data_IF_651065106092
#
_entry.id   IF_651065106092
#
_cell.length_a   1.000
_cell.length_b   1.000
_cell.length_c   1.000
_cell.angle_alpha   90.00
_cell.angle_beta   90.00
_cell.angle_gamma   90.00
#
_symmetry.space_group_name_H-M   'P 1'
#
loop_
_entity.id
_entity.type
_entity.pdbx_description
1 polymer ?
#
# COMPACT_ATOMS: atom_id res chain seq x y z
N UNK A 1 -0.84 11.82 -26.92
CA UNK A 1 -2.45 12.84 -26.49
C UNK A 1 -2.91 12.31 -25.80
N UNK A 2 -2.94 13.16 -24.54
CA UNK A 2 -3.69 12.50 -23.17
C UNK A 2 -5.46 12.51 -23.32
N UNK A 3 -5.43 11.27 -22.93
CA UNK A 3 -6.82 10.53 -23.35
C UNK A 3 -7.64 10.27 -21.70
N UNK A 4 -7.09 11.35 -20.54
CA UNK A 4 -7.73 11.04 -19.85
C UNK A 4 -9.32 11.70 -19.33
N UNK A 5 -9.12 12.64 -20.20
CA UNK A 5 -10.71 13.47 -20.42
C UNK A 5 -11.69 13.11 -20.45
N UNK A 6 -12.28 11.54 -20.73
CA UNK A 6 -13.88 11.03 -20.79
C UNK A 6 -13.36 9.96 -19.75
N UNK A 7 -12.37 9.92 -18.77
CA UNK A 7 -12.70 9.29 -17.59
C UNK A 7 -13.77 10.03 -16.71
N UNK A 8 -14.08 9.23 -15.37
CA UNK A 8 -15.43 9.04 -14.70
C UNK A 8 -14.89 9.26 -13.37
N UNK A 9 -13.26 8.88 -12.94
CA UNK A 9 -12.51 9.02 -12.08
C UNK A 9 -12.43 10.56 -11.51
N UNK A 10 -12.92 11.34 -10.48
CA UNK A 10 -12.23 12.35 -10.08
C UNK A 10 -10.73 12.71 -9.93
N UNK A 11 -9.89 11.45 -9.72
CA UNK A 11 -8.54 11.85 -9.98
C UNK A 11 -8.26 11.91 -11.01
N UNK A 12 -8.47 10.53 -11.99
CA UNK A 12 -7.97 10.44 -13.23
C UNK A 12 -8.13 12.17 -13.97
N UNK A 13 -9.50 12.77 -14.13
CA UNK A 13 -10.00 13.92 -14.35
C UNK A 13 -9.29 15.15 -13.99
N UNK A 14 -8.62 15.26 -12.70
CA UNK A 14 -8.01 15.97 -12.53
C UNK A 14 -6.28 15.81 -13.26
N UNK A 15 -5.71 15.01 -13.63
CA UNK A 15 -5.02 14.93 -14.72
C UNK A 15 -4.77 15.23 -16.03
N UNK A 16 -6.27 14.95 -16.54
CA UNK A 16 -6.46 15.55 -17.88
C UNK A 16 -5.76 16.27 -18.55
N UNK A 17 -5.19 17.69 -17.81
CA UNK A 17 -4.31 18.72 -18.50
C UNK A 17 -3.04 19.05 -18.39
N UNK A 18 -3.06 17.39 -17.68
CA UNK A 18 -1.05 17.61 -17.34
C UNK A 18 -0.43 17.52 -18.81
N UNK A 19 0.85 17.90 -19.01
CA UNK A 19 1.47 17.80 -20.32
C UNK A 19 2.16 15.94 -20.22
N UNK A 20 2.03 15.16 -19.41
CA UNK A 20 2.15 14.06 -19.62
C UNK A 20 1.19 13.34 -20.65
N UNK A 21 1.36 12.88 -21.90
CA UNK A 21 0.16 11.82 -22.33
C UNK A 21 -0.48 10.72 -21.39
N UNK A 22 -0.96 11.15 -20.72
CA UNK A 22 -1.30 9.75 -19.48
C UNK A 22 -2.92 9.02 -20.80
N UNK A 23 -2.87 7.47 -20.36
CA UNK A 23 -3.73 6.95 -20.73
C UNK A 23 -4.66 5.72 -19.47
N UNK A 24 -5.43 5.94 -19.64
CA UNK A 24 -6.43 4.91 -18.16
C UNK A 24 -5.61 3.30 -19.03
N UNK A 25 -5.66 3.07 -17.60
CA UNK A 25 -5.47 0.98 -18.07
C UNK A 25 -6.98 0.47 -18.99
N UNK A 26 -6.17 0.49 -20.08
CA UNK A 26 -7.49 -0.14 -21.20
C UNK A 26 -6.65 -0.78 -22.28
N UNK A 27 -7.31 -1.80 -22.96
CA UNK A 27 -6.55 -2.50 -23.77
C UNK A 27 -5.81 -2.10 -24.69
N UNK A 28 -6.21 -0.27 -25.53
CA UNK A 28 -5.60 0.51 -26.24
C UNK A 28 -4.24 0.90 -25.97
N UNK A 29 -3.99 1.01 -24.97
CA UNK A 29 -2.94 1.76 -24.00
C UNK A 29 -2.12 0.62 -23.95
N UNK A 30 -2.34 -0.76 -23.48
CA UNK A 30 -1.01 -2.04 -23.48
C UNK A 30 -1.25 -2.36 -25.23
N UNK A 31 -1.62 -2.38 -25.67
CA UNK A 31 -1.49 -2.48 -27.50
C UNK A 31 -1.01 -1.74 -27.56
N UNK A 32 -0.87 0.24 -27.80
CA UNK A 32 0.33 0.78 -27.99
C UNK A 32 1.69 0.76 -27.32
N UNK A 33 1.78 0.39 -25.85
CA UNK A 33 2.99 0.28 -25.57
C UNK A 33 3.83 -1.22 -26.62
N UNK A 34 2.99 -2.40 -26.80
CA UNK A 34 3.15 -3.33 -27.07
C UNK A 34 3.83 -3.35 -28.70
N UNK A 35 2.98 -2.66 -29.67
CA UNK A 35 3.12 -2.34 -30.99
C UNK A 35 4.26 -0.73 -31.13
N UNK A 36 4.71 0.10 -30.23
CA UNK A 36 5.64 0.44 -29.79
C UNK A 36 7.34 -0.33 -29.14
N UNK A 37 6.77 -0.87 -28.55
CA UNK A 37 7.62 -1.71 -28.27
C UNK A 37 8.35 -0.81 -26.71
N UNK A 38 7.55 -0.05 -26.38
CA UNK A 38 8.31 0.83 -25.58
C UNK A 38 7.69 -0.04 -24.10
N UNK A 39 8.66 0.52 -22.67
CA UNK A 39 8.01 0.14 -21.14
C UNK A 39 6.64 1.23 -20.88
N UNK A 40 5.76 0.88 -19.90
CA UNK A 40 5.08 1.29 -19.37
C UNK A 40 5.54 2.11 -18.49
N UNK A 41 4.96 3.19 -18.11
CA UNK A 41 5.49 4.02 -17.00
C UNK A 41 4.22 4.23 -16.21
N UNK A 42 3.63 2.88 -15.06
CA UNK A 42 2.47 3.25 -14.53
C UNK A 42 1.97 3.69 -13.39
N UNK A 43 1.91 4.66 -13.22
CA UNK A 43 1.21 5.69 -11.58
C UNK A 43 -0.15 5.08 -11.38
N UNK A 44 -0.09 4.58 -10.23
CA UNK A 44 -1.30 4.13 -9.07
C UNK A 44 -1.50 5.57 -7.87
N UNK A 45 -2.33 6.13 -8.41
CA UNK A 45 -2.73 6.77 -7.27
C UNK A 45 -4.40 6.46 -6.03
N UNK A 46 -4.69 8.12 -5.50
CA UNK A 46 -6.25 8.15 -5.22
C UNK A 46 -6.22 9.92 -5.26
N UNK A 47 -7.60 10.26 -5.21
CA UNK A 47 -7.89 11.55 -4.90
C UNK A 47 -7.68 12.21 -3.79
N UNK A 48 -7.79 11.36 -2.59
CA UNK A 48 -6.81 11.99 -1.25
C UNK A 48 -5.42 11.94 -0.39
N UNK A 49 -4.69 11.24 -1.43
CA UNK A 49 -3.14 10.86 -1.34
C UNK A 49 -2.74 12.26 -1.73
N UNK A 50 -2.06 12.88 -0.58
CA UNK A 50 -1.10 14.19 -0.65
C UNK A 50 0.34 13.64 -1.40
N UNK A 51 0.78 12.46 -0.95
CA UNK A 51 1.92 12.52 -2.16
C UNK A 51 2.33 12.04 -3.60
N UNK A 52 0.70 11.64 -3.71
CA UNK A 52 0.04 11.68 -5.43
C UNK A 52 0.20 13.54 -5.72
N UNK A 53 -0.60 14.42 -5.37
CA UNK A 53 -0.30 15.57 -5.68
C UNK A 53 1.00 16.17 -5.53
N UNK A 54 1.96 15.75 -4.44
CA UNK A 54 2.96 16.54 -4.35
C UNK A 54 3.90 15.98 -5.80
N UNK A 55 4.29 14.36 -6.58
CA UNK A 55 4.86 13.93 -7.35
C UNK A 55 3.93 14.27 -8.40
N UNK A 56 2.87 14.91 -8.85
CA UNK A 56 1.79 15.57 -9.74
C UNK A 56 2.88 16.97 -9.86
N UNK A 57 2.46 17.94 -9.37
CA UNK A 57 3.09 19.11 -9.33
C UNK A 57 4.30 19.64 -9.58
N UNK A 58 5.32 18.28 -8.89
CA UNK A 58 6.55 18.72 -8.64
C UNK A 58 7.65 17.85 -10.12
N UNK A 59 6.53 16.96 -10.58
CA UNK A 59 6.77 15.88 -11.83
C UNK A 59 6.27 16.01 -13.04
N UNK A 60 4.84 15.64 -13.07
CA UNK A 60 3.88 15.51 -14.05
C UNK A 60 3.60 16.87 -14.54
N UNK A 61 3.43 17.75 -13.75
CA UNK A 61 3.62 19.00 -14.42
C UNK A 61 4.05 19.59 -15.16
N UNK A 62 5.55 19.43 -15.33
CA UNK A 62 7.06 20.16 -15.64
C UNK A 62 6.99 19.45 -17.06
N UNK A 63 6.33 20.27 -18.06
CA UNK A 63 7.25 20.29 -19.49
C UNK A 63 7.92 19.43 -20.06
N UNK A 64 9.17 19.97 -19.67
CA UNK A 64 10.30 18.93 -19.60
C UNK A 64 10.40 17.36 -19.35
N UNK A 65 9.83 17.54 -17.93
CA UNK A 65 9.46 16.08 -17.32
C UNK A 65 9.16 15.16 -18.68
N UNK A 66 7.44 15.83 -18.41
CA UNK A 66 6.19 15.11 -19.77
C UNK A 66 7.53 14.71 -20.66
N UNK A 67 7.66 15.55 -21.32
CA UNK A 67 7.76 15.19 -22.78
C UNK A 67 9.29 14.41 -22.76
N UNK A 68 9.84 14.18 -21.65
CA UNK A 68 10.72 13.28 -21.49
C UNK A 68 10.17 11.80 -21.23
N UNK A 69 9.06 11.71 -20.68
CA UNK A 69 7.92 11.01 -20.48
C UNK A 69 7.54 9.99 -21.25
N UNK A 70 6.45 10.95 -22.47
CA UNK A 70 5.61 10.81 -23.52
C UNK A 70 6.99 10.35 -24.72
N UNK A 71 8.30 10.63 -24.98
CA UNK A 71 9.12 9.93 -25.79
C UNK A 71 9.55 8.32 -25.50
N UNK A 72 9.36 8.32 -24.26
CA UNK A 72 10.11 6.75 -23.98
C UNK A 72 9.26 6.33 -23.09
N UNK A 73 8.24 6.30 -22.69
CA UNK A 73 7.17 5.49 -21.68
C UNK A 73 5.41 5.34 -22.69
N UNK A 74 4.95 4.43 -22.76
CA UNK A 74 3.68 4.24 -22.64
C UNK A 74 2.94 4.89 -20.95
N UNK A 75 2.55 6.09 -20.90
CA UNK A 75 2.27 6.48 -19.52
C UNK A 75 0.68 6.15 -19.57
N UNK A 76 0.51 5.16 -18.46
CA UNK A 76 -0.73 5.01 -18.00
C UNK A 76 -0.60 5.47 -16.07
N UNK A 77 -2.02 6.34 -16.19
CA UNK A 77 -2.76 6.52 -14.61
C UNK A 77 -4.07 5.50 -14.47
N UNK A 78 -3.28 5.03 -12.72
CA UNK A 78 -4.74 4.30 -12.15
C UNK A 78 -5.28 5.37 -11.27
N UNK A 79 -6.85 5.04 -11.08
CA UNK A 79 -7.59 5.47 -10.05
C UNK A 79 -7.44 4.33 -8.92
N UNK A 80 -6.94 3.95 -8.00
CA UNK A 80 -6.89 2.93 -6.88
C UNK A 80 -8.58 2.18 -6.36
N UNK A 81 -8.98 3.51 -6.32
CA UNK A 81 -10.38 3.27 -5.92
C UNK A 81 -11.53 3.23 -6.98
N UNK A 82 -11.20 2.84 -8.28
CA UNK A 82 -11.79 2.28 -9.40
C UNK A 82 -11.05 0.87 -10.04
N UNK A 83 -9.47 0.61 -9.54
CA UNK A 83 -9.15 -0.44 -9.93
C UNK A 83 -8.08 -1.07 -8.66
N UNK A 84 -8.88 -1.58 -7.66
CA UNK A 84 -8.01 -2.04 -5.90
C UNK A 84 -7.42 -3.60 -6.76
N UNK A 85 -7.70 -4.43 -7.45
CA UNK A 85 -7.24 -5.21 -8.10
C UNK A 85 -6.16 -5.30 -8.99
N UNK A 86 -5.16 -4.19 -9.64
CA UNK A 86 -4.11 -3.19 -10.19
C UNK A 86 -3.55 -3.26 -8.92
N UNK A 87 -4.12 -2.16 -7.86
CA UNK A 87 -3.14 -1.30 -7.19
C UNK A 87 -2.67 -2.60 -6.18
N UNK A 88 -3.32 -3.36 -6.21
CA UNK A 88 -2.67 -4.75 -4.79
C UNK A 88 -2.00 -5.31 -5.63
N UNK A 89 -2.09 -5.95 -7.26
CA UNK A 89 -1.04 -6.63 -7.56
C UNK A 89 0.13 -6.25 -7.60
N UNK A 90 0.30 -4.90 -8.13
CA UNK A 90 1.55 -4.13 -7.78
C UNK A 90 2.47 -3.60 -6.80
N UNK A 91 1.47 -3.22 -5.54
CA UNK A 91 1.90 -2.86 -4.36
C UNK A 91 2.50 -4.11 -4.07
N UNK A 92 1.87 -5.49 -3.74
CA UNK A 92 2.52 -7.02 -3.77
C UNK A 92 4.05 -7.12 -4.31
N UNK A 93 4.14 -6.39 -5.26
CA UNK A 93 5.30 -6.46 -6.31
C UNK A 93 6.55 -5.74 -6.07
N UNK A 94 5.98 -4.41 -5.79
CA UNK A 94 6.81 -3.33 -4.86
C UNK A 94 7.44 -3.88 -3.76
N UNK A 95 6.75 -4.63 -3.40
CA UNK A 95 7.34 -5.23 -1.43
C UNK A 95 8.26 -5.72 -1.86
N UNK A 96 8.16 -7.07 -3.37
CA UNK A 96 8.92 -8.43 -2.77
C UNK A 96 10.48 -7.38 -4.11
N UNK A 97 10.15 -6.17 -4.73
CA UNK A 97 11.32 -5.93 -5.36
C UNK A 97 12.30 -4.97 -4.48
N UNK A 98 11.72 -4.09 -3.89
CA UNK A 98 12.60 -3.06 -3.25
C UNK A 98 12.05 -3.77 -1.58
N UNK A 99 11.98 -4.85 -0.93
CA UNK A 99 11.83 -5.29 0.63
C UNK A 99 11.55 -4.13 1.10
N UNK A 100 10.30 -3.57 0.99
CA UNK A 100 10.29 -1.78 1.73
C UNK A 100 8.44 -2.22 1.83
N UNK A 101 7.65 -1.65 2.64
CA UNK A 101 6.79 -1.46 2.65
C UNK A 101 6.32 -0.42 0.93
N UNK A 102 4.90 -0.91 0.71
CA UNK A 102 3.93 -0.18 -0.24
C UNK A 102 3.11 1.22 0.33
N UNK A 103 3.49 1.97 -1.46
CA UNK A 103 2.57 3.00 -0.72
C UNK A 103 1.99 3.66 -1.93
N UNK A 104 1.62 5.15 -1.78
CA UNK A 104 1.22 6.10 -3.22
C UNK A 104 1.90 7.04 -3.28
N UNK A 105 1.88 7.38 -3.84
CA UNK A 105 2.26 7.05 -5.54
C UNK A 105 2.61 6.01 -5.57
N UNK A 106 2.36 5.15 -6.27
CA UNK A 106 2.94 3.87 -6.23
C UNK A 106 3.50 3.98 -8.16
N UNK A 107 4.90 4.16 -8.29
CA UNK A 107 5.27 4.12 -9.66
C UNK A 107 6.02 2.76 -10.07
N UNK A 108 5.56 2.32 -11.25
CA UNK A 108 6.07 1.11 -11.61
C UNK A 108 6.44 0.98 -13.74
N UNK A 109 7.95 0.66 -13.74
CA UNK A 109 7.70 0.35 -14.58
C UNK A 109 7.64 -1.00 -15.84
N UNK A 110 6.75 -1.35 -16.49
CA UNK A 110 6.60 -2.33 -17.27
C UNK A 110 6.78 -3.06 -18.40
N UNK A 111 6.94 -4.05 -18.33
CA UNK A 111 7.33 -4.94 -20.01
C UNK A 111 6.12 -4.62 -20.81
N UNK A 112 5.70 -4.01 -22.09
CA UNK A 112 4.68 -3.97 -22.32
C UNK A 112 4.06 -5.64 -22.83
N UNK A 113 4.86 -6.31 -22.78
CA UNK A 113 4.36 -7.89 -23.59
C UNK A 113 3.65 -8.82 -22.73
N UNK A 114 4.20 -8.63 -21.51
CA UNK A 114 3.71 -9.64 -20.64
C UNK A 114 3.27 -8.15 -19.19
N UNK A 115 3.28 -7.18 -19.18
CA UNK A 115 2.69 -6.20 -17.90
C UNK A 115 3.38 -6.47 -16.89
N UNK A 116 4.45 -7.58 -16.53
CA UNK A 116 5.71 -7.79 -15.58
C UNK A 116 6.75 -6.50 -15.24
N UNK A 117 6.39 -6.23 -14.17
CA UNK A 117 7.18 -4.67 -14.04
C UNK A 117 8.70 -5.31 -13.58
N UNK A 118 9.25 -4.59 -13.74
CA UNK A 118 10.73 -4.75 -13.38
C UNK A 118 11.85 -3.82 -12.95
N UNK A 119 11.31 -2.63 -12.49
CA UNK A 119 11.73 -1.37 -11.89
C UNK A 119 9.93 -0.76 -10.90
N UNK A 120 10.23 -0.33 -10.00
CA UNK A 120 9.46 0.32 -9.17
C UNK A 120 9.71 1.47 -8.04
N UNK A 121 8.86 1.72 -7.39
CA UNK A 121 9.17 2.66 -6.07
C UNK A 121 7.59 3.35 -5.91
N UNK A 122 7.53 4.36 -4.62
CA UNK A 122 6.54 4.75 -4.02
C UNK A 122 6.98 6.69 -4.59
N UNK A 123 7.33 7.21 -3.55
CA UNK A 123 7.30 8.51 -4.58
C UNK A 123 9.02 9.11 -4.71
N UNK A 124 8.86 9.13 -5.94
CA UNK A 124 10.11 9.69 -6.48
C UNK A 124 10.61 11.72 -6.53
N UNK A 125 10.77 11.56 -5.52
CA UNK A 125 11.29 13.53 -5.61
C UNK A 125 12.01 13.61 -7.34
N UNK A 126 12.03 15.13 -7.47
CA UNK A 126 12.63 15.58 -8.85
C UNK A 126 14.06 15.75 -8.56
N UNK A 127 14.58 15.87 -7.56
CA UNK A 127 15.78 15.83 -7.60
C UNK A 127 16.73 14.70 -6.65
N UNK A 128 17.52 14.47 -6.85
CA UNK A 128 18.13 13.25 -6.09
C UNK A 128 18.26 13.40 -4.77
N UNK A 129 18.07 12.64 -3.74
CA UNK A 129 18.27 12.84 -2.40
C UNK A 129 19.24 11.94 -2.02
N UNK A 130 19.58 12.06 -0.56
CA UNK A 130 20.91 10.51 -0.07
C UNK A 130 20.48 9.34 -0.34
N UNK A 131 18.89 9.36 -0.11
CA UNK A 131 18.63 7.77 0.02
C UNK A 131 17.85 7.37 -1.73
N UNK A 132 17.69 8.29 -2.46
CA UNK A 132 16.91 7.89 -3.49
C UNK A 132 17.20 8.83 -4.74
N UNK A 133 17.60 8.10 -6.33
CA UNK A 133 17.37 9.03 -7.21
C UNK A 133 16.22 9.81 -7.49
N UNK A 134 16.85 11.30 -8.22
CA UNK A 134 15.83 11.66 -8.39
C UNK A 134 14.94 11.12 -9.50
N UNK A 135 13.75 11.46 -9.51
CA UNK A 135 13.05 11.05 -11.19
C UNK A 135 13.22 11.34 -12.15
N UNK A 136 14.15 12.38 -12.64
CA UNK A 136 14.51 12.48 -13.92
C UNK A 136 15.50 11.49 -14.40
N UNK A 137 16.17 11.00 -13.18
CA UNK A 137 17.90 10.19 -12.91
C UNK A 137 16.98 8.67 -13.44
N UNK A 138 16.05 8.53 -12.64
CA UNK A 138 15.29 7.25 -12.98
C UNK A 138 14.83 6.66 -14.15
N UNK A 139 13.88 7.98 -14.71
CA UNK A 139 13.02 7.84 -16.22
C UNK A 139 14.39 7.95 -17.22
N UNK A 140 15.50 8.56 -16.76
CA UNK A 140 16.85 8.46 -17.85
C UNK A 140 17.72 6.45 -18.25
N UNK A 141 17.79 6.37 -16.65
CA UNK A 141 18.08 4.95 -16.70
C UNK A 141 17.38 3.82 -16.98
N UNK A 142 16.00 3.93 -16.60
CA UNK A 142 14.97 3.26 -17.45
C UNK A 142 14.70 3.25 -18.95
N UNK A 143 15.09 3.92 -19.40
CA UNK A 143 15.13 4.60 -20.82
C UNK A 143 16.29 4.16 -21.79
N UNK A 144 17.19 4.21 -20.89
CA UNK A 144 18.80 3.47 -21.79
C UNK A 144 19.13 2.48 -21.28
N UNK A 145 18.37 1.51 -20.21
CA UNK A 145 18.67 0.38 -20.00
C UNK A 145 17.85 -0.81 -20.84
N UNK A 146 16.41 -0.57 -20.84
CA UNK A 146 15.32 -1.11 -21.41
C UNK A 146 15.72 -1.42 -22.89
N UNK A 147 15.74 -2.71 -23.36
CA UNK A 147 16.03 -3.10 -24.28
C UNK A 147 17.33 -3.60 -24.68
N UNK A 148 18.21 -3.02 -23.56
CA UNK A 148 19.98 -3.68 -23.62
C UNK A 148 20.35 -4.50 -22.70
N UNK A 149 19.06 -4.51 -21.85
CA UNK A 149 19.53 -5.83 -20.53
C UNK A 149 18.81 -6.73 -20.47
N UNK A 150 18.02 -7.05 -21.58
CA UNK A 150 16.85 -8.43 -21.99
C UNK A 150 16.95 -9.51 -21.19
N UNK A 151 18.14 -10.10 -21.12
CA UNK A 151 18.52 -11.48 -20.38
C UNK A 151 18.26 -11.26 -19.35
N UNK A 152 19.01 -10.07 -18.01
CA UNK A 152 18.90 -10.01 -17.17
C UNK A 152 17.06 -9.80 -16.50
N UNK A 153 16.50 -8.62 -17.69
CA UNK A 153 15.24 -8.50 -17.19
C UNK A 153 14.62 -9.92 -17.21
N UNK A 154 14.76 -10.72 -18.31
CA UNK A 154 14.10 -12.61 -18.17
C UNK A 154 14.73 -13.13 -17.04
N UNK A 155 15.49 -13.04 -16.51
CA UNK A 155 16.02 -13.78 -15.26
C UNK A 155 15.03 -13.02 -13.92
N UNK A 156 15.01 -11.48 -14.04
CA UNK A 156 14.38 -11.07 -13.16
C UNK A 156 12.78 -11.48 -13.25
N UNK A 157 12.29 -11.31 -14.19
CA UNK A 157 10.86 -12.25 -14.40
C UNK A 157 10.37 -13.17 -14.04
N UNK A 158 11.11 -14.26 -14.16
CA UNK A 158 10.86 -15.45 -14.01
C UNK A 158 11.13 -15.96 -12.27
N UNK A 159 12.15 -14.89 -11.78
CA UNK A 159 12.06 -15.05 -10.22
C UNK A 159 11.30 -13.88 -9.62
N UNK A 160 10.44 -13.03 -10.25
CA UNK A 160 9.50 -12.55 -9.96
C UNK A 160 8.01 -13.38 -9.62
N UNK A 161 7.95 -13.95 -11.10
CA UNK A 161 7.05 -14.89 -11.27
C UNK A 161 6.63 -15.97 -10.18
N UNK A 162 7.90 -16.42 -10.25
CA UNK A 162 8.24 -17.84 -8.96
C UNK A 162 7.45 -17.06 -7.44
N UNK A 163 8.11 -15.75 -7.28
CA UNK A 163 8.01 -15.24 -5.92
C UNK A 163 6.08 -14.79 -6.10
N UNK A 164 5.60 -14.20 -6.76
CA UNK A 164 4.35 -14.28 -6.99
C UNK A 164 3.01 -15.20 -6.87
N UNK A 165 3.82 -16.27 -7.60
CA UNK A 165 3.09 -17.63 -7.51
C UNK A 165 3.56 -18.08 -6.05
N UNK A 166 4.71 -17.81 -5.33
CA UNK A 166 4.19 -18.37 -3.71
C UNK A 166 3.28 -17.26 -3.16
N UNK A 167 3.63 -15.91 -3.76
CA UNK A 167 2.22 -14.99 -2.52
C UNK A 167 1.30 -15.67 -2.43
N UNK A 168 0.68 -15.53 -1.24
CA UNK A 168 -0.53 -16.24 -1.07
C UNK A 168 -1.81 -15.24 -2.12
N UNK A 169 -1.71 -15.44 -3.23
CA UNK A 169 -2.84 -15.34 -4.55
C UNK A 169 -4.20 -16.39 -4.98
N UNK A 170 -3.85 -17.49 -4.12
CA UNK A 170 -4.70 -18.25 -4.59
C UNK A 170 -5.13 -19.42 -3.18
N UNK A 171 -6.58 -19.11 -2.73
CA UNK A 171 -6.71 -20.05 -1.55
C UNK A 171 -6.63 -21.42 -2.52
N UNK A 172 -5.01 -21.73 -1.86
CA UNK A 172 -5.05 -22.94 -2.03
C UNK A 172 -6.69 -23.60 -0.21
N UNK A 173 -7.10 -24.48 -0.17
CA UNK A 173 -8.09 -24.98 -0.20
C UNK A 173 -7.63 -25.78 1.39
N UNK A 174 -6.91 -25.51 2.28
CA UNK A 174 -6.66 -25.97 3.09
C UNK A 174 -7.08 -26.33 4.15
N UNK A 175 -7.62 -26.93 4.73
CA UNK A 175 -8.20 -26.48 5.91
C UNK A 175 -7.72 -26.14 6.83
N UNK A 176 -8.28 -25.59 7.70
CA UNK A 176 -8.15 -24.23 8.56
C UNK A 176 -8.02 -25.28 10.04
N UNK A 177 -6.73 -25.30 10.35
CA UNK A 177 -6.68 -25.97 11.53
C UNK A 177 -6.04 -25.13 12.64
N UNK A 178 -6.64 -25.62 14.09
CA UNK A 178 -6.32 -24.67 15.38
C UNK A 178 -4.72 -24.24 15.14
N UNK A 179 -3.84 -25.19 14.72
CA UNK A 179 -2.39 -25.26 14.72
C UNK A 179 -1.73 -24.02 13.73
N UNK A 180 -2.64 -23.54 12.96
CA UNK A 180 -2.60 -22.30 11.64
C UNK A 180 -2.58 -21.03 12.47
N UNK A 181 -3.95 -21.26 13.06
CA UNK A 181 -3.89 -19.98 14.41
C UNK A 181 -2.96 -19.54 15.09
N UNK A 182 -2.52 -21.05 15.77
CA UNK A 182 -1.65 -20.54 16.70
C UNK A 182 -0.16 -20.00 16.29
N UNK A 183 0.25 -20.86 15.19
CA UNK A 183 1.46 -20.38 14.22
C UNK A 183 1.54 -18.78 14.09
N UNK A 184 0.67 -18.52 13.74
CA UNK A 184 -0.07 -16.80 13.17
C UNK A 184 -0.11 -15.97 14.09
N UNK A 185 -0.48 -16.65 15.75
CA UNK A 185 -0.57 -15.71 16.79
C UNK A 185 1.22 -15.65 17.22
N UNK A 186 1.39 -16.37 17.44
CA UNK A 186 3.06 -16.39 17.73
C UNK A 186 3.88 -16.06 16.44
N UNK A 187 3.67 -15.74 15.31
CA UNK A 187 4.33 -14.97 14.38
C UNK A 187 3.86 -13.35 14.75
N UNK A 188 3.14 -12.84 15.01
CA UNK A 188 2.26 -11.88 15.09
C UNK A 188 3.11 -11.05 16.98
N UNK A 189 2.87 -12.15 17.87
CA UNK A 189 3.42 -11.96 19.27
C UNK A 189 4.93 -11.67 18.89
N UNK A 190 6.01 -12.28 17.86
CA UNK A 190 7.32 -11.93 17.71
C UNK A 190 7.60 -10.71 17.23
N UNK A 191 6.54 -9.91 16.87
CA UNK A 191 6.98 -8.57 16.70
C UNK A 191 6.05 -7.33 17.38
N UNK A 192 5.46 -8.05 18.18
CA UNK A 192 4.45 -7.40 19.47
C UNK A 192 5.28 -5.85 20.08
N UNK A 193 4.90 -5.14 20.08
CA UNK A 193 5.71 -3.88 20.89
C UNK A 193 5.14 -3.60 22.53
N UNK A 194 6.36 -4.20 23.67
CA UNK A 194 5.77 -3.59 24.51
C UNK A 194 6.03 -3.26 25.40
N UNK A 195 6.62 -1.96 24.66
CA UNK A 195 6.82 -0.55 24.96
C UNK A 195 5.16 0.44 24.74
N UNK A 196 4.81 0.38 23.48
CA UNK A 196 3.97 1.01 22.97
C UNK A 196 2.66 0.60 22.92
N UNK A 197 2.65 -0.74 22.55
CA UNK A 197 1.34 -1.62 21.90
C UNK A 197 1.37 -1.64 20.33
N UNK A 198 0.52 -2.54 19.73
CA UNK A 198 1.01 -2.96 17.95
C UNK A 198 2.31 -3.59 17.65
N UNK A 199 2.62 -3.73 16.35
CA UNK A 199 3.20 -4.83 15.81
C UNK A 199 4.25 -4.09 14.65
N UNK A 200 4.29 -2.63 14.70
CA UNK A 200 5.40 -1.99 13.81
C UNK A 200 6.13 -0.84 14.91
N UNK A 201 7.28 -0.73 14.22
CA UNK A 201 8.07 0.44 14.25
C UNK A 201 7.25 1.95 13.59
N UNK A 202 8.16 2.71 13.26
CA UNK A 202 7.49 4.33 12.64
C UNK A 202 7.72 3.94 11.37
N UNK A 203 6.59 4.08 10.08
CA UNK A 203 5.51 4.75 10.66
C UNK A 203 4.35 3.68 11.15
N UNK A 204 3.37 3.83 12.51
CA UNK A 204 3.32 2.59 13.43
C UNK A 204 1.69 2.45 12.52
N UNK A 205 1.33 0.97 12.01
CA UNK A 205 -0.17 0.73 11.74
C UNK A 205 -1.26 0.53 12.39
N UNK A 206 -2.37 0.25 12.67
CA UNK A 206 -3.19 -0.66 13.57
C UNK A 206 -3.21 -1.60 13.31
N UNK A 207 -2.80 -2.34 12.59
CA UNK A 207 -2.80 -3.97 12.24
C UNK A 207 -4.19 -4.37 12.11
N UNK A 208 -5.21 -3.86 12.19
CA UNK A 208 -6.80 -4.09 12.47
C UNK A 208 -6.99 -5.64 12.20
N UNK A 209 -6.55 -6.62 11.05
CA UNK A 209 -6.66 -7.87 10.45
C UNK A 209 -6.10 -8.69 11.83
N UNK A 210 -4.60 -8.43 11.86
CA UNK A 210 -4.12 -9.62 12.77
C UNK A 210 -4.98 -8.96 14.54
N UNK A 211 -5.33 -8.29 14.63
CA UNK A 211 -6.17 -7.55 15.93
C UNK A 211 -7.05 -8.89 15.97
N UNK A 212 -8.26 -8.66 15.12
CA UNK A 212 -9.17 -9.03 14.77
C UNK A 212 -9.09 -10.64 15.01
N UNK A 213 -8.61 -11.18 14.08
CA UNK A 213 -7.64 -12.38 13.81
C UNK A 213 -7.30 -13.19 15.81
N UNK A 214 -6.72 -12.37 16.47
CA UNK A 214 -6.43 -12.67 17.78
C UNK A 214 -6.63 -12.65 18.81
N UNK A 215 -8.72 -11.73 18.21
CA UNK A 215 -9.77 -11.78 19.15
C UNK A 215 -10.57 -13.34 18.76
N UNK A 216 -10.63 -13.49 16.98
CA UNK A 216 -10.88 -14.79 17.14
C UNK A 216 -10.15 -16.12 17.38
N UNK A 217 -8.65 -16.31 17.86
CA UNK A 217 -8.24 -16.74 18.53
C UNK A 217 -8.42 -17.17 19.81
N UNK A 218 -8.68 -15.92 20.54
CA UNK A 218 -8.72 -15.92 21.87
C UNK A 218 -10.19 -16.75 22.02
N UNK A 219 -11.38 -17.09 21.38
CA UNK A 219 -12.39 -17.66 21.88
C UNK A 219 -12.11 -19.04 21.54
N UNK A 220 -11.28 -19.35 20.72
CA UNK A 220 -10.74 -21.01 20.02
C UNK A 220 -9.87 -21.90 21.08
N UNK A 221 -9.38 -20.82 22.10
CA UNK A 221 -8.18 -21.73 23.35
C UNK A 221 -8.64 -21.68 24.53
N UNK A 222 -8.20 -22.87 25.06
CA UNK A 222 -8.37 -22.68 26.19
C UNK A 222 -7.15 -22.90 27.89
N UNK A 223 -6.41 -22.25 27.02
CA UNK A 223 -4.64 -22.44 27.55
C UNK A 223 -4.71 -21.40 28.17
N UNK A 224 -5.13 -20.85 29.50
CA UNK A 224 -5.36 -19.82 30.43
C UNK A 224 -4.09 -18.65 30.18
N UNK A 225 -2.97 -19.32 30.11
CA UNK A 225 -1.04 -18.41 30.04
C UNK A 225 -1.43 -17.76 28.23
N UNK A 226 -1.70 -18.85 27.20
CA UNK A 226 -1.89 -18.07 25.72
C UNK A 226 -3.10 -17.18 25.96
N UNK A 227 -4.17 -17.28 26.55
CA UNK A 227 -5.61 -16.10 26.85
C UNK A 227 -4.86 -14.92 27.43
N UNK A 228 -4.10 -15.02 28.12
CA UNK A 228 -3.65 -13.95 28.66
C UNK A 228 -2.68 -13.11 28.02
N UNK A 229 -2.26 -13.99 27.53
CA UNK A 229 -1.26 -13.33 26.71
C UNK A 229 -1.80 -12.39 24.92
N UNK A 230 -2.82 -13.23 24.56
CA UNK A 230 -3.82 -12.89 23.50
C UNK A 230 -4.42 -10.94 24.42
N UNK A 231 -4.90 -11.52 25.22
CA UNK A 231 -5.34 -10.38 26.15
C UNK A 231 -5.22 -9.34 26.01
N UNK A 232 -3.51 -9.02 26.63
CA UNK A 232 -2.49 -8.18 27.26
C UNK A 232 -2.56 -7.47 25.69
N UNK A 233 -2.13 -8.50 24.48
CA UNK A 233 -1.32 -7.60 23.29
C UNK A 233 -2.67 -6.69 22.80
N UNK A 234 -4.30 -7.42 22.81
CA UNK A 234 -4.93 -7.25 22.37
C UNK A 234 -5.61 -5.67 22.85
N UNK A 235 -5.38 -5.60 24.09
CA UNK A 235 -6.11 -5.02 25.46
C UNK A 235 -5.06 -2.98 25.19
N UNK A 236 -3.53 -4.05 25.16
CA UNK A 236 -2.94 -2.64 25.12
C UNK A 236 -2.89 -2.01 23.92
N UNK A 237 -2.37 -2.93 22.62
CA UNK A 237 -2.51 -1.45 21.46
C UNK A 237 -3.75 -1.24 21.21
N UNK A 238 -5.02 -1.51 21.97
CA UNK A 238 -6.39 -0.66 20.95
C UNK A 238 -5.80 0.63 22.50
N UNK A 239 -5.66 0.48 23.56
CA UNK A 239 -5.57 1.38 24.56
C UNK A 239 -4.41 2.08 24.01
N UNK A 240 -3.66 1.99 23.61
CA UNK A 240 -2.55 2.94 23.26
C UNK A 240 -3.05 3.54 21.95
N UNK A 241 -3.70 2.95 21.01
CA UNK A 241 -4.44 3.71 19.43
C UNK A 241 -5.18 4.39 20.03
N UNK A 242 -6.37 4.13 21.06
CA UNK A 242 -7.30 5.10 21.60
C UNK A 242 -6.92 6.07 22.66
N UNK A 243 -5.72 5.98 23.27
CA UNK A 243 -5.31 6.83 24.19
C UNK A 243 -4.43 8.48 23.72
N UNK A 244 -3.56 7.96 22.06
CA UNK A 244 -2.69 7.97 21.77
C UNK A 244 -3.15 9.13 20.82
N UNK A 245 -2.23 10.10 20.31
CA UNK A 245 -2.74 10.74 18.70
C UNK A 245 -3.43 10.35 17.75
N UNK A 246 -3.28 9.13 17.53
CA UNK A 246 -4.23 8.24 16.22
C UNK A 246 -5.45 8.90 16.52
N UNK A 247 -6.32 8.57 17.39
CA UNK A 247 -7.45 8.77 17.87
C UNK A 247 -7.72 10.20 17.70
N UNK A 248 -8.61 10.47 17.06
CA UNK A 248 -9.26 12.01 16.77
C UNK A 248 -10.15 12.56 18.34
N UNK A 249 -9.56 13.30 19.46
CA UNK A 249 -10.38 13.42 20.65
C UNK A 249 -11.19 14.64 20.42
N UNK A 250 -11.15 15.70 19.45
CA UNK A 250 -11.74 16.14 19.24
C UNK A 250 -13.10 16.15 17.96
N UNK A 251 -12.51 15.40 17.43
CA UNK A 251 -13.89 15.28 16.03
C UNK A 251 -14.25 13.77 16.31
N UNK A 252 -13.32 12.54 16.88
CA UNK A 252 -13.87 11.21 16.63
C UNK A 252 -13.36 10.78 15.76
N UNK A 253 -13.23 9.35 16.17
CA UNK A 253 -12.30 8.40 14.45
C UNK A 253 -11.15 8.33 14.59
N UNK A 254 -10.87 7.73 14.06
CA UNK A 254 -9.01 7.44 13.67
C UNK A 254 -8.22 7.84 12.61
N UNK A 255 -7.06 8.30 12.77
CA UNK A 255 -5.96 8.82 11.77
C UNK A 255 -5.64 7.11 10.56
N UNK A 256 -5.51 7.51 10.13
CA UNK A 256 -4.87 5.79 9.07
C UNK A 256 -3.64 5.56 9.83
N UNK A 257 -2.58 6.38 10.49
CA UNK A 257 -1.07 6.14 10.81
C UNK A 257 -0.65 6.62 11.97
N UNK A 258 0.11 6.87 12.67
CA UNK A 258 1.10 6.92 13.35
C UNK A 258 2.62 7.58 12.57
N UNK A 259 2.93 8.47 13.12
CA UNK A 259 4.42 8.58 11.85
C UNK A 259 5.31 8.54 12.63
N UNK A 260 5.31 8.33 14.19
CA UNK A 260 6.30 7.78 15.00
C UNK A 260 5.65 6.10 15.25
N UNK A 261 6.58 6.03 16.83
CA UNK A 261 6.55 4.63 17.51
C UNK A 261 5.24 4.17 18.62
N UNK A 262 4.97 5.80 19.34
CA UNK A 262 4.56 5.78 20.12
C UNK A 262 2.68 6.12 20.40
N UNK A 263 2.83 6.01 19.00
CA UNK A 263 1.16 6.70 18.75
C UNK A 263 0.85 8.13 18.65
N UNK A 264 1.71 9.07 18.59
CA UNK A 264 1.71 10.38 19.75
C UNK A 264 1.62 11.28 18.10
N UNK A 265 2.19 11.25 17.13
CA UNK A 265 1.74 11.90 16.25
C UNK A 265 0.86 11.26 15.12
N UNK A 266 -0.58 11.48 14.35
CA UNK A 266 -0.79 11.03 13.59
C UNK A 266 -0.09 11.57 11.88
N UNK A 267 -0.60 10.90 10.80
CA UNK A 267 -0.61 11.70 9.44
C UNK A 267 -1.82 11.54 9.76
N UNK A 268 -2.55 13.09 9.21
CA UNK A 268 -3.84 14.08 9.58
C UNK A 268 -4.39 13.56 8.70
N UNK A 269 -4.97 12.39 7.98
CA UNK A 269 -5.75 11.25 6.77
C UNK A 269 -7.05 10.27 7.61
N UNK A 270 -8.32 10.67 8.18
CA UNK A 270 -8.80 9.88 8.10
C UNK A 270 -9.76 9.37 7.06
N UNK A 271 -9.16 7.69 7.12
CA UNK A 271 -9.86 6.41 6.12
C UNK A 271 -11.23 5.91 6.66
N UNK A 272 -12.40 5.60 5.42
CA UNK A 272 -13.41 5.89 6.25
C UNK A 272 -13.37 3.85 6.61
N UNK A 273 -12.37 3.14 6.05
CA UNK A 273 -12.21 1.49 6.04
C UNK A 273 -11.54 1.42 6.95
N UNK A 274 -10.38 2.39 7.33
CA UNK A 274 -9.85 2.19 8.62
C UNK A 274 -10.47 2.19 10.04
N UNK A 275 -11.56 3.39 9.63
CA UNK A 275 -12.15 3.84 10.43
C UNK A 275 -13.37 2.85 10.87
N UNK A 276 -13.95 1.93 9.73
CA UNK A 276 -15.13 0.69 9.71
C UNK A 276 -14.53 0.04 10.43
N UNK A 277 -13.51 -0.51 9.99
CA UNK A 277 -12.44 -1.59 10.90
C UNK A 277 -12.46 -1.35 12.42
N UNK A 278 -11.75 -0.09 12.46
CA UNK A 278 -11.74 0.13 13.95
C UNK A 278 -12.90 0.19 14.85
N UNK A 279 -13.47 0.68 14.10
CA UNK A 279 -15.32 0.52 15.35
C UNK A 279 -15.50 -0.96 15.32
N UNK A 280 -15.48 -1.64 13.81
CA UNK A 280 -16.20 -2.87 14.79
C UNK A 280 -15.04 -3.99 15.59
N UNK A 281 -13.66 -3.99 15.39
CA UNK A 281 -12.69 -4.27 16.72
C UNK A 281 -12.82 -3.99 17.79
N UNK A 282 -13.01 -2.47 17.79
CA UNK A 282 -13.67 -1.99 19.34
C UNK A 282 -14.85 -2.28 19.92
N UNK A 283 -15.95 -2.83 19.18
CA UNK A 283 -17.34 -3.40 19.72
C UNK A 283 -17.10 -4.56 19.78
N UNK A 284 -16.44 -5.11 19.06
CA UNK A 284 -15.92 -6.93 18.89
C UNK A 284 -15.37 -6.68 20.86
N UNK A 285 -14.13 -6.07 20.82
CA UNK A 285 -13.53 -6.10 22.07
C UNK A 285 -14.43 -5.54 23.64
N UNK A 286 -15.35 -4.51 23.30
CA UNK A 286 -16.21 -4.05 24.20
C UNK A 286 -17.43 -5.35 24.82
N UNK A 287 -17.68 -6.01 23.71
CA UNK A 287 -18.62 -7.18 24.25
C UNK A 287 -18.68 -8.18 25.07
N UNK A 288 -16.72 -8.57 25.90
CA UNK A 288 -15.60 -9.17 26.05
C UNK A 288 -14.87 -8.58 26.81
N UNK A 289 -14.77 -7.16 27.63
CA UNK A 289 -14.12 -7.02 28.29
C UNK A 289 -15.13 -5.91 28.87
N UNK A 290 -15.21 -5.49 30.23
CA UNK A 290 -16.07 -4.55 30.88
C UNK A 290 -15.30 -3.17 31.05
N UNK A 291 -13.91 -2.68 29.83
CA UNK A 291 -13.49 -2.12 30.33
C UNK A 291 -13.95 -0.70 29.50
N UNK A 292 -14.64 0.75 30.53
CA UNK A 292 -15.60 1.15 29.79
C UNK A 292 -15.32 1.87 28.59
N UNK A 293 -14.02 2.39 28.51
CA UNK A 293 -13.15 3.07 27.31
C UNK A 293 -13.58 2.52 25.75
N UNK A 294 -13.14 0.95 25.90
CA UNK A 294 -13.92 0.16 24.80
C UNK A 294 -15.32 0.78 23.89
N UNK A 295 -16.39 0.94 24.80
CA UNK A 295 -17.46 0.72 24.76
C UNK A 295 -17.92 3.12 23.95
N UNK A 296 -16.97 3.92 24.70
CA UNK A 296 -16.26 5.08 24.27
C UNK A 296 -16.48 5.49 22.95
N UNK A 297 -15.44 4.70 21.89
CA UNK A 297 -14.64 4.42 21.22
C UNK A 297 -15.88 4.21 20.10
N UNK A 298 -16.52 2.99 20.57
CA UNK A 298 -17.66 2.11 19.68
C UNK A 298 -18.80 2.86 19.84
N UNK A 299 -19.09 4.66 20.12
CA UNK A 299 -19.88 4.71 20.14
C UNK A 299 -20.02 6.45 19.57
#
# INVERSE_FOLDING_TARGET
MNRLHDQISPYLLQHANDPVEWHPWDDEALALAKENNKPILLSIGYAANHMCHVMARESFESHKVAQFMNEHFVNILVDRDERPDLDRIYQITQQILNRQPGGWPLTMFLDPNDQMPFFGGTYFAPQQTRKQPGFRNVLNGIATTYGTQNDKLKEFKTKLREALGQAPGGSVAGEFDITLMDRACGQIDSSFDERHGGFSEAPKLPHVAGLDMMIDALACTDAQEKSKRLVHMIDFTLAAMSRGGLYDHLGGGFYGHSVDSKWTIPHFEKMLFDNGLLLSLYARRARQSDAPWFREVAN
#
